data_IF_582026081759
#
_entry.id   IF_582026081759
#
_cell.length_a   1.000
_cell.length_b   1.000
_cell.length_c   1.000
_cell.angle_alpha   90.00
_cell.angle_beta   90.00
_cell.angle_gamma   90.00
#
_symmetry.space_group_name_H-M   'P 1'
#
loop_
_entity.id
_entity.type
_entity.pdbx_description
1 polymer ?
#
# COMPACT_ATOMS: atom_id res chain seq x y z
N UNK A 1 -61.58 -47.78 -9.59
CA UNK A 1 -62.51 -48.26 -8.50
C UNK A 1 -61.88 -47.87 -7.16
N UNK A 2 -62.87 -47.16 -6.49
CA UNK A 2 -62.83 -46.57 -4.97
C UNK A 2 -61.36 -45.47 -4.63
N UNK A 3 -61.69 -44.31 -4.00
CA UNK A 3 -60.74 -43.33 -3.16
C UNK A 3 -61.25 -42.93 -2.40
N UNK A 4 -60.03 -42.59 -1.44
CA UNK A 4 -59.75 -41.69 -0.88
C UNK A 4 -58.75 -41.01 0.04
N UNK A 5 -58.26 -40.13 0.33
CA UNK A 5 -58.99 -38.43 1.12
C UNK A 5 -59.48 -39.31 2.20
N UNK A 6 -58.75 -37.99 3.38
CA UNK A 6 -58.10 -37.02 3.28
C UNK A 6 -57.13 -36.44 4.92
N UNK A 7 -56.38 -35.89 5.30
CA UNK A 7 -56.93 -34.57 5.55
C UNK A 7 -55.35 -33.70 5.06
N UNK A 8 -55.37 -32.28 5.96
CA UNK A 8 -54.27 -31.51 6.12
C UNK A 8 -54.25 -30.65 7.58
N UNK A 9 -52.87 -30.42 7.56
CA UNK A 9 -53.01 -28.77 8.52
C UNK A 9 -51.39 -28.59 8.45
N UNK A 10 -50.99 -27.26 8.63
CA UNK A 10 -49.73 -26.86 8.31
C UNK A 10 -49.23 -26.30 9.50
N UNK A 11 -47.64 -26.12 9.69
CA UNK A 11 -46.84 -25.21 10.05
C UNK A 11 -45.26 -25.67 9.91
N UNK A 12 -44.84 -24.82 8.82
CA UNK A 12 -44.16 -23.16 9.23
C UNK A 12 -42.49 -23.22 9.75
N UNK A 13 -41.50 -23.17 9.13
CA UNK A 13 -40.40 -22.98 9.13
C UNK A 13 -39.34 -22.44 8.20
N UNK A 14 -39.59 -21.25 7.52
CA UNK A 14 -38.38 -21.17 6.63
C UNK A 14 -37.35 -21.13 7.00
N UNK A 15 -36.75 -22.69 6.18
CA UNK A 15 -35.12 -22.40 6.81
C UNK A 15 -33.88 -21.56 6.16
N UNK A 16 -33.70 -20.24 6.11
CA UNK A 16 -32.68 -19.41 5.72
C UNK A 16 -31.41 -20.02 6.17
N UNK A 17 -31.15 -20.35 4.84
CA UNK A 17 -29.56 -20.80 4.95
C UNK A 17 -28.67 -19.86 5.49
N UNK A 18 -28.36 -20.05 6.28
CA UNK A 18 -27.08 -18.41 6.96
C UNK A 18 -26.08 -19.72 6.11
N UNK A 19 -25.64 -17.96 5.23
CA UNK A 19 -24.43 -18.13 4.40
C UNK A 19 -23.37 -18.04 5.24
N UNK A 20 -22.24 -19.53 5.85
CA UNK A 20 -21.36 -19.08 6.21
C UNK A 20 -20.18 -18.13 5.63
N UNK A 21 -19.63 -17.45 6.31
CA UNK A 21 -18.68 -16.36 5.57
C UNK A 21 -17.49 -17.00 4.68
N UNK A 22 -18.22 -17.01 3.36
CA UNK A 22 -17.28 -18.30 2.32
C UNK A 22 -15.67 -17.85 2.61
N UNK A 23 -15.22 -19.11 2.66
CA UNK A 23 -13.70 -18.99 2.67
C UNK A 23 -12.98 -17.71 1.77
N UNK A 24 -12.31 -16.99 1.69
CA UNK A 24 -11.68 -15.75 0.98
C UNK A 24 -10.56 -16.68 -0.11
N UNK A 25 -9.93 -17.87 0.72
CA UNK A 25 -9.24 -18.88 0.11
C UNK A 25 -9.64 -19.57 -1.67
N UNK A 26 -11.67 -19.64 -1.42
CA UNK A 26 -12.18 -20.38 -1.95
C UNK A 26 -12.67 -19.50 -3.38
N UNK A 27 -12.07 -17.94 -3.20
CA UNK A 27 -12.59 -17.16 -4.36
C UNK A 27 -11.63 -17.29 -5.53
N UNK A 28 -12.01 -18.05 -6.85
CA UNK A 28 -10.60 -18.35 -7.94
C UNK A 28 -9.98 -16.69 -8.52
N UNK A 29 -10.92 -15.91 -7.92
CA UNK A 29 -10.68 -13.98 -8.33
C UNK A 29 -9.31 -13.49 -7.00
N UNK A 30 -9.34 -14.05 -5.82
CA UNK A 30 -8.82 -14.05 -4.80
C UNK A 30 -7.07 -14.51 -4.70
N UNK A 31 -7.40 -16.11 -5.51
CA UNK A 31 -6.20 -16.78 -5.58
C UNK A 31 -5.55 -16.60 -6.92
N UNK A 32 -6.06 -16.11 -7.98
CA UNK A 32 -5.71 -14.90 -8.97
C UNK A 32 -4.58 -14.23 -9.06
N UNK A 33 -5.45 -12.95 -8.16
CA UNK A 33 -4.73 -11.66 -7.85
C UNK A 33 -3.78 -11.69 -7.19
N UNK A 34 -3.58 -12.97 -5.71
CA UNK A 34 -2.52 -12.90 -4.76
C UNK A 34 -1.49 -13.93 -5.60
N UNK A 35 -1.77 -14.45 -6.49
CA UNK A 35 -0.88 -14.98 -7.66
C UNK A 35 -0.19 -14.09 -8.77
N UNK A 36 -1.20 -13.11 -9.20
CA UNK A 36 -0.03 -12.13 -9.57
C UNK A 36 0.60 -11.22 -9.34
N UNK A 37 0.18 -11.02 -7.98
CA UNK A 37 0.58 -9.87 -7.17
C UNK A 37 2.26 -10.69 -6.36
N UNK A 38 2.57 -12.06 -6.05
CA UNK A 38 3.25 -12.97 -5.76
C UNK A 38 4.37 -13.19 -6.92
N UNK A 39 4.09 -12.32 -8.59
CA UNK A 39 4.77 -13.07 -9.88
C UNK A 39 4.92 -11.69 -9.77
N UNK A 40 4.96 -10.67 -9.71
CA UNK A 40 5.34 -8.88 -9.99
C UNK A 40 5.24 -8.24 -8.75
N UNK A 41 6.41 -7.33 -8.36
CA UNK A 41 6.24 -6.84 -7.16
C UNK A 41 5.66 -5.49 -7.77
N UNK A 42 5.58 -4.76 -9.02
CA UNK A 42 4.26 -3.68 -9.02
C UNK A 42 3.05 -3.89 -9.17
N UNK A 43 2.74 -5.20 -9.47
CA UNK A 43 1.47 -5.86 -9.26
C UNK A 43 0.87 -5.79 -7.75
N UNK A 44 2.05 -6.30 -6.60
CA UNK A 44 1.56 -6.35 -5.33
C UNK A 44 1.68 -4.93 -4.80
N UNK A 45 2.25 -3.95 -4.96
CA UNK A 45 2.65 -2.77 -4.75
C UNK A 45 1.25 -1.79 -5.04
N UNK A 46 0.70 -1.90 -6.03
CA UNK A 46 -0.81 -1.46 -6.35
C UNK A 46 -1.89 -2.05 -6.07
N UNK A 47 -1.85 -3.44 -5.69
CA UNK A 47 -3.12 -4.17 -4.87
C UNK A 47 -2.86 -4.55 -3.48
N UNK A 48 -1.77 -3.86 -2.48
CA UNK A 48 -1.44 -3.41 -1.48
C UNK A 48 -2.43 -2.01 -1.11
N UNK A 49 -1.53 -0.88 -2.10
CA UNK A 49 -2.21 -0.36 -2.35
C UNK A 49 -3.69 0.47 -2.13
N UNK A 50 -4.96 -0.44 -2.60
CA UNK A 50 -5.87 -0.61 -3.04
C UNK A 50 -6.35 -1.03 -1.98
N UNK A 51 -6.30 -2.36 -1.28
CA UNK A 51 -6.72 -2.78 -0.21
C UNK A 51 -6.51 -2.65 1.35
N UNK A 52 -5.12 -1.72 1.22
CA UNK A 52 -5.39 -0.29 1.93
C UNK A 52 -6.34 0.34 2.22
N UNK A 53 -6.15 1.45 1.34
CA UNK A 53 -7.57 1.87 0.97
C UNK A 53 -9.09 1.37 1.70
N UNK A 54 -9.17 0.18 0.90
CA UNK A 54 -10.64 -0.09 0.99
C UNK A 54 -10.79 -0.45 2.79
N UNK A 55 -9.23 -1.12 3.03
CA UNK A 55 -9.22 -1.60 4.44
C UNK A 55 -9.72 -0.48 5.63
N UNK A 56 -9.41 1.10 5.35
CA UNK A 56 -9.49 1.99 5.90
C UNK A 56 -11.15 3.16 5.66
N UNK A 57 -12.25 2.31 5.45
CA UNK A 57 -12.80 3.05 5.10
C UNK A 57 -14.08 2.22 5.99
N UNK A 58 -14.06 3.30 7.21
CA UNK A 58 -14.95 3.47 8.18
C UNK A 58 -16.63 2.99 7.96
N UNK A 59 -16.75 2.26 8.90
CA UNK A 59 -18.34 1.41 8.34
C UNK A 59 -18.77 0.55 7.42
N UNK A 60 -17.64 0.56 6.71
CA UNK A 60 -17.76 -0.68 5.64
C UNK A 60 -17.85 -1.94 6.01
N UNK A 61 -19.14 -2.47 5.65
CA UNK A 61 -18.68 -4.20 5.82
C UNK A 61 -18.05 -5.27 4.96
N UNK A 62 -17.50 -4.45 3.65
CA UNK A 62 -16.72 -5.33 3.20
C UNK A 62 -15.45 -5.03 3.39
N UNK A 63 -15.23 -3.77 4.14
CA UNK A 63 -13.88 -3.69 5.20
C UNK A 63 -13.23 -5.28 5.38
N UNK A 64 -13.70 -6.03 6.10
CA UNK A 64 -13.61 -7.73 6.56
C UNK A 64 -12.65 -8.24 5.31
N UNK A 65 -13.53 -8.10 4.44
CA UNK A 65 -13.26 -9.19 3.44
C UNK A 65 -11.89 -8.53 2.62
N UNK A 66 -11.96 -7.66 2.31
CA UNK A 66 -10.94 -6.69 2.00
C UNK A 66 -9.36 -6.85 2.97
N UNK A 67 -9.50 -7.19 4.16
CA UNK A 67 -8.61 -7.86 5.53
C UNK A 67 -7.96 -8.57 4.81
N UNK A 68 -9.20 -9.61 4.74
CA UNK A 68 -8.60 -11.07 4.52
C UNK A 68 -7.83 -11.27 3.28
N UNK A 69 -8.30 -10.87 2.51
CA UNK A 69 -7.33 -10.64 1.18
C UNK A 69 -6.21 -10.25 1.39
N UNK A 70 -6.25 -8.79 2.02
CA UNK A 70 -4.85 -8.26 2.46
C UNK A 70 -3.73 -9.54 3.17
N UNK A 71 -4.53 -10.15 4.23
CA UNK A 71 -3.90 -11.09 5.00
C UNK A 71 -3.16 -12.64 3.95
N UNK A 72 -3.98 -12.92 3.14
CA UNK A 72 -3.57 -13.83 2.27
C UNK A 72 -2.77 -13.06 1.57
N UNK A 73 -2.36 -12.01 0.94
CA UNK A 73 -1.89 -11.43 -0.12
C UNK A 73 -0.19 -11.86 1.10
N UNK A 74 0.32 -11.11 2.34
CA UNK A 74 0.91 -11.18 2.60
C UNK A 74 1.13 -12.34 2.94
N UNK A 75 0.96 -13.43 3.38
CA UNK A 75 1.36 -15.17 3.65
C UNK A 75 1.78 -15.69 2.73
N UNK A 76 1.14 -15.48 1.47
CA UNK A 76 1.60 -15.88 0.59
C UNK A 76 2.96 -15.48 0.07
N UNK A 77 3.15 -13.88 -0.22
CA UNK A 77 4.54 -13.33 -0.20
C UNK A 77 5.61 -13.79 0.75
N UNK A 78 4.90 -13.91 2.31
CA UNK A 78 6.03 -14.42 3.01
C UNK A 78 6.30 -16.10 2.96
N UNK A 79 5.53 -16.90 2.20
CA UNK A 79 5.88 -18.19 1.94
C UNK A 79 6.81 -18.46 1.25
N UNK A 80 6.55 -17.28 -0.06
CA UNK A 80 8.15 -17.03 -1.32
C UNK A 80 9.83 -17.00 -0.69
N UNK A 81 9.81 -17.04 0.97
CA UNK A 81 10.57 -16.04 0.92
C UNK A 81 12.01 -17.63 1.86
N UNK A 82 12.95 -17.64 1.61
CA UNK A 82 13.90 -18.69 1.82
C UNK A 82 14.41 -18.56 3.05
N UNK A 83 14.25 -17.25 3.75
CA UNK A 83 14.84 -16.78 5.27
C UNK A 83 13.93 -15.94 5.37
N UNK A 84 12.97 -15.40 5.95
CA UNK A 84 12.56 -14.00 6.51
C UNK A 84 11.50 -13.93 5.89
N UNK A 85 11.77 -12.14 5.49
CA UNK A 85 10.28 -11.69 5.04
C UNK A 85 11.04 -11.75 2.88
N UNK A 86 10.24 -11.74 2.12
CA UNK A 86 10.59 -11.71 1.03
C UNK A 86 10.78 -10.06 0.51
N UNK A 87 11.56 -10.22 -0.68
CA UNK A 87 12.00 -8.45 -1.49
C UNK A 87 10.28 -8.05 -1.74
N UNK A 88 9.45 -8.52 -2.05
CA UNK A 88 8.26 -7.60 -2.18
C UNK A 88 7.60 -7.27 -0.79
N UNK A 89 7.89 -8.45 0.19
CA UNK A 89 7.19 -7.64 1.88
C UNK A 89 8.23 -6.61 2.17
N UNK A 90 9.07 -6.69 2.16
CA UNK A 90 10.19 -5.97 2.57
C UNK A 90 9.97 -3.80 2.22
N UNK A 91 9.98 -4.11 0.40
CA UNK A 91 9.50 -3.01 -0.31
C UNK A 91 7.88 -2.62 0.06
N UNK A 92 7.37 -3.30 0.33
CA UNK A 92 5.89 -2.90 0.67
C UNK A 92 6.09 -2.68 2.33
N UNK A 93 6.76 -2.34 3.12
CA UNK A 93 6.65 -2.08 4.48
C UNK A 93 7.75 -0.70 4.58
N UNK A 94 8.46 -0.64 3.62
CA UNK A 94 9.48 0.62 3.04
C UNK A 94 8.21 1.73 2.35
N UNK A 95 7.51 1.46 1.65
CA UNK A 95 6.79 2.24 1.36
C UNK A 95 5.69 2.85 2.18
N UNK A 96 5.16 1.57 2.96
CA UNK A 96 3.73 2.11 4.44
C UNK A 96 4.97 2.80 5.22
N UNK A 97 6.25 2.83 5.49
CA UNK A 97 7.12 3.62 6.61
C UNK A 97 7.39 5.14 5.35
N UNK A 98 7.26 5.19 4.27
CA UNK A 98 7.71 6.19 3.67
C UNK A 98 6.34 7.31 3.59
N UNK A 99 5.31 6.34 3.67
CA UNK A 99 4.15 7.50 3.40
C UNK A 99 3.76 8.06 4.78
N UNK A 100 4.02 6.95 6.15
CA UNK A 100 3.05 7.57 7.02
C UNK A 100 4.46 8.26 7.48
N UNK A 101 5.63 8.96 7.51
CA UNK A 101 6.74 10.13 7.42
C UNK A 101 6.18 10.98 6.90
N UNK A 102 5.88 10.84 5.66
CA UNK A 102 5.38 12.07 4.80
C UNK A 102 3.77 12.73 5.71
N UNK A 103 3.04 11.88 5.86
CA UNK A 103 1.78 11.86 6.32
C UNK A 103 1.80 12.69 7.73
N UNK A 104 2.40 12.38 8.72
CA UNK A 104 3.26 12.96 10.15
C UNK A 104 3.87 14.06 10.14
N UNK A 105 4.82 14.63 8.82
CA UNK A 105 5.33 15.76 9.21
C UNK A 105 4.55 16.21 8.59
N UNK A 106 3.76 16.33 7.65
CA UNK A 106 2.14 16.84 6.99
C UNK A 106 1.86 17.41 8.03
N UNK A 107 1.30 17.11 9.15
CA UNK A 107 0.16 17.48 9.80
C UNK A 107 0.24 18.13 11.15
N UNK A 108 2.00 17.66 11.27
CA UNK A 108 2.49 18.37 12.38
C UNK A 108 2.71 20.01 11.82
N UNK A 109 3.33 19.89 10.70
CA UNK A 109 3.77 21.27 9.67
C UNK A 109 1.91 21.88 10.36
N UNK A 110 1.24 21.29 9.47
CA UNK A 110 -0.55 21.39 9.89
C UNK A 110 -1.12 22.14 11.16
N UNK A 111 -0.56 20.95 12.27
CA UNK A 111 -1.13 21.16 13.53
C UNK A 111 -0.62 22.05 14.49
N UNK A 112 0.53 22.45 14.50
CA UNK A 112 1.74 23.43 15.14
C UNK A 112 0.88 24.81 15.24
N UNK A 113 -0.23 25.27 14.61
CA UNK A 113 -0.81 26.44 14.52
C UNK A 113 0.04 27.68 13.54
N UNK A 114 -0.04 29.24 13.68
CA UNK A 114 0.57 29.84 13.23
C UNK A 114 0.54 30.60 11.43
N UNK A 115 1.19 31.21 11.36
CA UNK A 115 0.48 31.77 9.70
C UNK A 115 0.49 30.77 8.34
N UNK A 116 0.52 30.92 7.83
CA UNK A 116 0.69 30.24 6.51
C UNK A 116 2.34 30.29 6.29
N UNK A 117 2.90 31.22 6.22
CA UNK A 117 3.91 31.30 6.08
C UNK A 117 5.40 30.46 6.97
N UNK A 118 4.49 30.26 8.47
CA UNK A 118 5.86 29.83 9.61
C UNK A 118 5.00 27.81 9.55
N UNK A 119 4.00 27.34 8.91
CA UNK A 119 3.63 26.52 8.17
C UNK A 119 4.79 25.39 7.51
N UNK A 120 4.96 26.23 6.38
CA UNK A 120 6.05 25.88 5.23
C UNK A 120 7.25 26.08 5.91
N UNK A 121 7.51 27.32 6.98
CA UNK A 121 9.22 27.28 7.19
C UNK A 121 9.01 25.49 8.23
N UNK A 122 8.34 25.35 9.12
CA UNK A 122 8.28 24.24 9.75
C UNK A 122 8.43 22.92 8.96
N UNK A 123 7.76 22.93 8.13
CA UNK A 123 7.77 21.80 7.38
C UNK A 123 9.12 21.51 6.74
N UNK A 124 9.76 22.33 6.04
CA UNK A 124 11.14 22.58 5.53
C UNK A 124 12.50 21.69 6.73
N UNK A 125 11.69 22.93 7.89
CA UNK A 125 12.79 22.65 8.95
C UNK A 125 12.94 21.14 9.31
N UNK A 126 11.51 20.12 9.58
CA UNK A 126 11.52 19.07 9.70
C UNK A 126 11.48 17.87 8.75
N UNK A 127 12.04 18.73 7.43
CA UNK A 127 12.38 17.51 6.56
C UNK A 127 13.72 18.23 6.04
N UNK A 128 15.01 18.48 6.88
CA UNK A 128 16.06 19.22 6.64
C UNK A 128 16.93 17.92 7.55
N UNK A 129 18.37 17.82 7.24
CA UNK A 129 19.17 17.20 7.91
C UNK A 129 19.57 17.55 9.04
N UNK A 130 19.13 16.52 9.98
CA UNK A 130 19.02 16.45 11.49
C UNK A 130 17.67 17.41 12.32
N UNK A 131 16.69 17.66 10.82
CA UNK A 131 15.51 17.72 11.55
C UNK A 131 14.34 16.41 12.07
N UNK A 132 13.41 16.56 12.62
CA UNK A 132 12.90 15.16 13.23
C UNK A 132 12.48 14.26 12.43
N UNK A 133 12.51 14.42 11.10
CA UNK A 133 11.86 13.44 10.09
C UNK A 133 13.34 13.55 8.91
N UNK A 134 14.48 13.48 9.88
CA UNK A 134 15.69 13.55 8.49
C UNK A 134 16.09 12.19 7.85
N UNK A 135 15.25 10.93 8.49
CA UNK A 135 15.58 9.90 7.43
C UNK A 135 14.71 9.56 6.17
N UNK A 136 13.82 10.66 5.87
CA UNK A 136 13.78 10.81 4.33
C UNK A 136 14.25 11.67 3.56
N UNK A 137 14.96 12.27 4.25
CA UNK A 137 16.12 12.77 3.42
C UNK A 137 17.06 12.35 2.34
N UNK A 138 17.82 11.47 2.92
CA UNK A 138 18.80 10.26 2.41
C UNK A 138 18.45 9.16 3.15
N UNK A 139 17.99 8.62 1.85
CA UNK A 139 16.81 6.69 2.28
C UNK A 139 18.12 5.79 1.93
N UNK A 140 18.37 4.80 3.42
CA UNK A 140 19.33 3.82 3.70
C UNK A 140 19.15 3.08 2.37
N UNK A 141 17.79 2.97 1.95
CA UNK A 141 17.59 2.06 0.88
C UNK A 141 16.36 2.29 -0.17
N UNK A 142 17.07 2.65 -1.19
CA UNK A 142 15.79 2.49 -2.76
C UNK A 142 14.20 2.54 -2.73
N UNK A 143 13.29 3.22 -2.26
CA UNK A 143 12.16 2.41 -1.71
C UNK A 143 11.38 2.87 -3.53
N UNK A 144 10.91 1.85 -3.61
CA UNK A 144 9.63 1.62 -4.97
C UNK A 144 8.69 2.80 -4.95
N UNK A 145 8.40 3.57 -5.64
CA UNK A 145 7.73 4.28 -5.60
C UNK A 145 6.19 4.27 -5.56
N UNK A 146 5.18 4.29 -4.50
CA UNK A 146 3.91 3.97 -4.71
C UNK A 146 2.63 4.22 -5.48
N UNK A 147 3.01 5.21 -5.88
CA UNK A 147 2.40 5.72 -7.54
C UNK A 147 2.80 5.26 -8.72
N UNK A 148 4.17 4.92 -9.09
CA UNK A 148 4.88 4.46 -9.81
C UNK A 148 5.83 3.42 -9.53
N UNK A 149 5.88 2.12 -9.57
CA UNK A 149 6.30 1.10 -9.33
C UNK A 149 7.85 0.88 -10.56
N UNK A 150 7.70 1.93 -11.41
CA UNK A 150 8.55 1.98 -12.31
C UNK A 150 9.81 3.10 -11.74
N UNK A 151 9.75 4.13 -10.68
CA UNK A 151 10.50 4.87 -9.65
C UNK A 151 11.19 4.29 -9.08
N UNK A 152 12.44 4.52 -8.33
CA UNK A 152 12.76 4.31 -7.19
C UNK A 152 13.20 5.94 -6.65
N UNK A 153 12.57 5.81 -5.12
CA UNK A 153 12.81 6.95 -4.72
C UNK A 153 13.92 7.08 -3.48
N UNK A 154 15.42 7.54 -3.75
CA UNK A 154 16.53 7.51 -2.70
C UNK A 154 16.64 9.36 -1.44
N UNK A 155 15.81 9.53 -1.90
CA UNK A 155 15.59 10.78 -0.92
C UNK A 155 14.83 12.08 -1.25
N UNK A 156 14.16 12.89 -0.54
CA UNK A 156 14.28 13.82 -1.14
C UNK A 156 15.04 15.58 -1.29
N UNK A 157 14.36 16.53 -1.88
CA UNK A 157 15.08 17.65 -2.20
C UNK A 157 14.72 18.68 -0.84
N UNK A 158 15.29 19.26 -0.13
CA UNK A 158 15.36 19.59 1.43
C UNK A 158 15.22 21.17 1.16
N UNK A 159 14.80 22.17 1.91
CA UNK A 159 14.59 23.49 1.78
C UNK A 159 13.50 23.92 0.56
N UNK A 160 13.18 23.29 -0.26
CA UNK A 160 12.33 23.53 -1.91
C UNK A 160 10.82 22.76 -1.40
N UNK A 161 10.14 22.13 -0.46
CA UNK A 161 9.13 21.80 -0.11
C UNK A 161 7.92 23.05 0.20
N UNK A 162 6.70 22.78 -0.63
CA UNK A 162 5.81 23.75 -0.20
C UNK A 162 4.36 23.00 0.23
N UNK A 163 3.55 24.44 0.95
CA UNK A 163 2.28 23.54 1.31
C UNK A 163 1.38 24.25 0.03
N UNK A 164 0.06 24.20 -0.62
CA UNK A 164 -0.59 25.00 -1.27
C UNK A 164 -1.74 25.70 -0.59
N UNK A 165 -1.91 26.77 -0.76
CA UNK A 165 -3.06 28.01 -0.15
C UNK A 165 -4.95 27.09 -0.34
N UNK A 166 -5.09 25.46 0.52
CA UNK A 166 -6.07 25.04 0.16
C UNK A 166 -7.44 25.15 1.70
N UNK A 167 -8.25 24.52 1.74
CA UNK A 167 -8.70 23.94 2.98
C UNK A 167 -8.06 22.92 3.30
N UNK A 168 -7.71 21.84 2.37
CA UNK A 168 -7.34 20.62 2.88
C UNK A 168 -5.23 20.65 3.23
N UNK A 169 -4.83 21.65 2.64
CA UNK A 169 -3.43 22.13 2.86
C UNK A 169 -2.47 20.94 2.03
N UNK A 170 -2.82 20.62 1.00
CA UNK A 170 -1.77 19.67 -0.03
C UNK A 170 -0.24 19.95 0.09
N UNK A 171 0.24 19.03 0.51
CA UNK A 171 1.95 18.97 0.58
C UNK A 171 2.28 18.89 -0.65
N UNK A 172 3.92 19.66 -1.17
CA UNK A 172 3.93 19.33 -2.71
C UNK A 172 5.96 19.13 -1.91
N UNK A 173 6.17 17.71 -1.97
CA UNK A 173 7.58 17.08 -1.72
C UNK A 173 8.63 16.98 -3.35
N UNK A 174 9.26 17.42 -3.23
CA UNK A 174 10.94 17.10 -4.56
C UNK A 174 11.36 15.97 -4.16
N UNK A 175 10.85 14.74 -4.64
CA UNK A 175 11.78 13.25 -4.35
C UNK A 175 12.50 13.40 -5.67
N UNK A 176 14.13 12.97 -4.96
CA UNK A 176 14.83 12.27 -5.63
C UNK A 176 15.40 10.88 -6.22
N UNK A 177 15.02 10.23 -7.32
CA UNK A 177 14.38 9.64 -8.05
C UNK A 177 15.09 8.88 -9.19
N UNK A 178 15.07 7.83 -9.15
CA UNK A 178 16.00 6.82 -10.81
C UNK A 178 15.00 5.69 -11.40
N UNK A 179 15.27 5.99 -12.53
CA UNK A 179 14.07 4.99 -13.09
C UNK A 179 14.91 3.24 -12.73
N UNK A 180 13.75 2.82 -12.92
CA UNK A 180 14.11 1.03 -12.52
C UNK A 180 15.49 -0.01 -13.68
N UNK A 181 14.41 0.87 -14.76
CA UNK A 181 14.70 -0.10 -16.34
C UNK A 181 16.46 0.45 -16.19
N UNK A 182 16.72 1.89 -15.98
CA UNK A 182 18.34 2.03 -16.02
C UNK A 182 19.14 1.39 -15.61
N UNK A 183 18.35 1.19 -13.77
CA UNK A 183 19.66 0.27 -13.11
C UNK A 183 19.58 -0.68 -13.65
N UNK A 184 18.45 -1.55 -14.16
CA UNK A 184 18.68 -3.16 -14.72
C UNK A 184 19.90 -2.67 -16.22
N UNK A 185 19.66 -1.81 -16.98
CA UNK A 185 20.29 -1.88 -18.35
C UNK A 185 21.89 -1.62 -18.31
N UNK A 186 22.35 -1.22 -16.46
CA UNK A 186 23.66 -0.75 -16.33
C UNK A 186 25.06 -1.95 -15.89
N UNK A 187 23.96 -3.39 -15.73
CA UNK A 187 24.65 -4.53 -15.67
C UNK A 187 25.63 -5.22 -16.81
N UNK A 188 25.48 -4.79 -17.90
CA UNK A 188 25.99 -5.42 -19.51
C UNK A 188 26.92 -5.04 -20.07
N UNK A 189 27.78 -4.00 -19.57
CA UNK A 189 28.85 -3.32 -20.58
C UNK A 189 29.98 -3.47 -19.78
N UNK A 190 30.54 -4.44 -20.15
CA UNK A 190 32.19 -4.73 -19.33
C UNK A 190 33.05 -5.70 -19.51
N UNK A 191 33.26 -6.13 -20.80
CA UNK A 191 34.98 -6.77 -21.68
C UNK A 191 34.19 -6.88 -22.68
N UNK A 192 34.92 -6.34 -23.49
CA UNK A 192 36.28 -6.41 -24.69
C UNK A 192 36.19 -4.85 -25.49
N UNK A 193 37.60 -4.63 -24.27
CA UNK A 193 38.67 -3.09 -25.27
C UNK A 193 40.02 -3.51 -24.74
N UNK A 194 40.83 -4.63 -25.66
CA UNK A 194 42.13 -4.37 -25.06
C UNK A 194 42.92 -6.09 -25.44
N UNK A 195 43.42 -6.46 -26.90
CA UNK A 195 43.94 -7.01 -27.53
C UNK A 195 43.83 -7.10 -28.67
#
# INVERSE_FOLDING_TARGET
AAAAAAAASAAGGGSGSGDAPADVRSSPLVTFLVARAAASAAIASYLNWYLRVEISLVDDPASEIFHRVHAEMMEVLGAQAAAGRSETQRMLENQAMLVALIESASQKAFNGGGRFDAKVRRLNDMLSPGGEYDSIVDLDEDVVFPLDPSLRVYGIVTGVCSIFKSKTYPVSITFRVRDAREAAGAGGGGADAGA
#
